data_IF_498400164560
#
_entry.id   IF_498400164560
#
_cell.length_a   1.000
_cell.length_b   1.000
_cell.length_c   1.000
_cell.angle_alpha   90.00
_cell.angle_beta   90.00
_cell.angle_gamma   90.00
#
_symmetry.space_group_name_H-M   'P 1'
#
loop_
_entity.id
_entity.type
_entity.pdbx_description
1 polymer ?
#
# COMPACT_ATOMS: atom_id res chain seq x y z
N UNK A 1 5.19 13.90 -11.20
CA UNK A 1 3.29 13.74 -10.23
C UNK A 1 4.00 13.89 -9.03
N UNK A 2 5.14 13.71 -8.28
CA UNK A 2 5.49 14.29 -7.32
C UNK A 2 5.46 15.98 -7.10
N UNK A 3 5.60 16.71 -7.83
CA UNK A 3 5.56 18.02 -8.43
C UNK A 3 4.08 18.45 -8.10
N UNK A 4 3.35 18.00 -9.28
CA UNK A 4 2.59 18.62 -9.23
C UNK A 4 1.37 18.64 -7.85
N UNK A 5 1.46 17.46 -7.11
CA UNK A 5 0.77 18.02 -5.41
C UNK A 5 1.12 18.50 -4.69
N UNK A 6 2.44 18.43 -4.59
CA UNK A 6 3.31 19.29 -3.75
C UNK A 6 3.07 20.77 -4.26
N UNK A 7 3.51 20.77 -5.50
CA UNK A 7 3.36 22.12 -5.76
C UNK A 7 1.70 22.86 -5.45
N UNK A 8 0.70 22.15 -5.57
CA UNK A 8 -0.76 22.52 -5.09
C UNK A 8 -0.80 22.47 -3.71
N UNK A 9 -0.08 21.92 -2.80
CA UNK A 9 -0.16 21.73 -1.11
C UNK A 9 0.53 23.11 -1.01
N UNK A 10 1.49 23.58 -1.84
CA UNK A 10 2.44 24.29 -1.10
C UNK A 10 1.80 25.74 -1.57
N UNK A 11 1.00 25.70 -3.15
CA UNK A 11 0.40 27.19 -2.82
C UNK A 11 -1.09 27.33 -2.01
N UNK A 12 -2.05 26.35 -1.61
CA UNK A 12 -2.95 26.01 -0.56
C UNK A 12 -2.18 26.65 0.86
N UNK A 13 -1.05 26.27 1.10
CA UNK A 13 -0.54 26.88 2.24
C UNK A 13 -0.07 28.24 2.11
N UNK A 14 0.29 29.01 1.23
CA UNK A 14 1.01 29.97 0.85
C UNK A 14 0.03 31.02 1.36
N UNK A 15 -1.43 30.48 0.42
CA UNK A 15 -2.55 31.33 0.31
C UNK A 15 -3.06 31.66 1.59
N UNK A 16 -3.06 31.13 3.06
CA UNK A 16 -3.74 30.88 4.20
C UNK A 16 -5.25 30.84 4.07
N UNK A 17 -5.73 30.01 2.57
CA UNK A 17 -6.40 29.84 2.67
C UNK A 17 -7.29 28.58 3.74
N UNK A 18 -8.74 28.09 3.59
CA UNK A 18 -9.33 27.00 4.75
C UNK A 18 -9.27 26.06 3.44
N UNK A 19 -9.39 26.69 2.38
CA UNK A 19 -9.76 25.41 0.82
C UNK A 19 -8.95 24.34 0.47
N UNK A 20 -8.97 23.36 0.57
CA UNK A 20 -8.47 21.55 0.02
C UNK A 20 -8.77 21.43 -1.30
N UNK A 21 -7.77 20.95 -1.16
CA UNK A 21 -7.48 20.15 -2.57
C UNK A 21 -8.21 19.20 -3.18
N UNK A 22 -8.89 18.69 -3.98
CA UNK A 22 -9.67 17.79 -4.77
C UNK A 22 -9.04 17.52 -6.32
N UNK A 23 -8.78 16.38 -6.20
CA UNK A 23 -9.06 15.79 -7.63
C UNK A 23 -10.53 15.46 -8.07
N UNK A 24 -10.91 16.33 -8.83
CA UNK A 24 -11.97 16.67 -9.70
C UNK A 24 -12.54 15.47 -10.88
N UNK A 25 -11.15 15.20 -11.40
CA UNK A 25 -11.63 14.07 -12.96
C UNK A 25 -10.13 13.70 -12.99
N UNK A 26 -9.81 12.51 -12.49
CA UNK A 26 -8.50 11.76 -13.32
C UNK A 26 -8.94 10.47 -14.15
N UNK A 27 -8.72 10.18 -15.33
CA UNK A 27 -8.51 8.66 -16.04
C UNK A 27 -6.93 8.54 -16.35
N UNK A 28 -5.87 9.52 -16.11
CA UNK A 28 -4.55 9.21 -16.75
C UNK A 28 -4.18 8.96 -17.90
N UNK A 29 -5.19 8.96 -18.92
CA UNK A 29 -4.85 8.71 -20.10
C UNK A 29 -6.17 9.77 -20.79
N UNK A 30 -6.28 10.58 -21.46
CA UNK A 30 -7.83 11.67 -21.99
C UNK A 30 -7.59 10.47 -23.07
N UNK A 31 -8.64 11.30 -23.75
CA UNK A 31 -9.77 10.74 -24.89
C UNK A 31 -10.42 9.33 -24.47
N UNK A 32 -11.17 9.05 -23.87
CA UNK A 32 -11.66 7.56 -22.66
C UNK A 32 -10.28 6.70 -22.92
N UNK A 33 -9.19 7.13 -22.83
CA UNK A 33 -8.15 6.18 -22.32
C UNK A 33 -7.97 4.67 -23.63
N UNK A 34 -6.98 3.65 -22.89
CA UNK A 34 -6.50 2.75 -24.15
C UNK A 34 -6.95 1.72 -23.74
N UNK A 35 -7.83 0.59 -24.74
CA UNK A 35 -8.05 -0.40 -24.83
C UNK A 35 -6.66 -1.64 -24.32
N UNK A 36 -6.59 -2.36 -23.56
CA UNK A 36 -5.24 -3.03 -22.84
C UNK A 36 -4.51 -2.62 -22.73
N UNK A 37 -4.81 -1.25 -22.20
CA UNK A 37 -3.56 -0.62 -21.39
C UNK A 37 -4.16 0.19 -20.28
N UNK A 38 -5.89 1.03 -19.94
CA UNK A 38 -6.11 1.73 -18.75
C UNK A 38 -7.36 1.01 -18.18
N UNK A 39 -7.68 -0.22 -19.02
CA UNK A 39 -8.65 -1.14 -18.56
C UNK A 39 -8.24 -2.77 -18.13
N UNK A 40 -6.79 -2.46 -17.84
CA UNK A 40 -5.57 -3.53 -17.86
C UNK A 40 -4.99 -3.33 -16.49
N UNK A 41 -4.38 -4.73 -16.12
CA UNK A 41 -3.79 -4.44 -14.78
C UNK A 41 -2.64 -3.64 -15.31
N UNK A 42 -1.71 -3.51 -15.86
CA UNK A 42 -0.70 -2.48 -16.37
C UNK A 42 -0.93 -1.07 -15.44
N UNK A 43 -2.81 -0.46 -15.37
CA UNK A 43 -3.05 0.85 -14.84
C UNK A 43 -2.99 0.58 -13.73
N UNK A 44 -3.25 -0.09 -13.06
CA UNK A 44 -3.08 -0.19 -11.23
C UNK A 44 -2.12 0.36 -10.86
N UNK A 45 -1.12 0.36 -11.38
CA UNK A 45 0.28 0.53 -11.13
C UNK A 45 0.53 2.20 -10.97
N UNK A 46 -0.34 3.05 -12.45
CA UNK A 46 -0.94 4.30 -12.12
C UNK A 46 -1.62 4.77 -11.18
N UNK A 47 -2.68 3.96 -11.43
CA UNK A 47 -4.14 4.66 -10.13
C UNK A 47 -4.03 4.08 -8.65
N UNK A 48 -3.09 3.73 -8.31
CA UNK A 48 -2.45 3.27 -6.91
C UNK A 48 -1.49 4.14 -6.40
N UNK A 49 -0.57 4.59 -7.33
CA UNK A 49 0.52 5.53 -7.56
C UNK A 49 -0.51 7.05 -7.14
N UNK A 50 -1.51 7.00 -7.73
CA UNK A 50 -2.44 8.55 -7.50
C UNK A 50 -2.70 8.49 -6.46
N UNK A 51 -3.54 7.55 -6.12
CA UNK A 51 -4.24 7.64 -5.11
C UNK A 51 -3.74 8.31 -3.53
N UNK A 52 -2.08 7.08 -3.50
CA UNK A 52 -0.98 7.35 -2.62
C UNK A 52 -0.35 8.80 -2.73
N UNK A 53 -0.30 9.18 -4.01
CA UNK A 53 0.53 10.46 -4.24
C UNK A 53 -0.78 11.58 -3.63
N UNK A 54 -1.99 11.71 -4.04
CA UNK A 54 -3.12 12.31 -3.72
C UNK A 54 -2.88 12.74 -2.27
N UNK A 55 -2.99 11.28 -1.21
CA UNK A 55 -3.37 11.46 0.16
C UNK A 55 -1.80 11.52 0.43
N UNK A 56 -0.72 11.61 0.14
CA UNK A 56 0.51 11.79 0.99
C UNK A 56 0.63 13.99 0.82
N UNK A 57 0.06 14.31 0.28
CA UNK A 57 0.30 15.40 -0.08
C UNK A 57 -1.09 16.48 0.06
N UNK A 58 -1.89 15.85 1.00
CA UNK A 58 -3.33 16.02 1.45
C UNK A 58 -4.40 16.47 0.78
N UNK A 59 -4.53 15.57 -0.49
CA UNK A 59 -5.50 15.85 -1.36
C UNK A 59 -6.88 15.07 -0.35
N UNK A 60 -7.98 15.87 -0.41
CA UNK A 60 -9.12 15.27 0.39
C UNK A 60 -9.91 14.21 -0.58
N UNK A 61 -9.72 14.24 -1.88
CA UNK A 61 -10.90 13.39 -2.72
C UNK A 61 -10.26 13.62 -3.89
N UNK A 62 -10.66 12.36 -4.52
CA UNK A 62 -9.87 11.56 -5.58
C UNK A 62 -10.98 11.47 -6.58
N UNK A 63 -11.59 11.70 -7.41
CA UNK A 63 -12.83 11.36 -8.31
C UNK A 63 -11.61 10.74 -9.95
N UNK A 64 -11.96 8.96 -9.54
CA UNK A 64 -12.03 8.43 -10.69
C UNK A 64 -12.86 8.27 -11.47
N UNK A 65 -12.38 9.26 -13.18
CA UNK A 65 -12.90 9.21 -14.73
C UNK A 65 -12.46 7.51 -14.80
N UNK A 66 -13.36 6.66 -15.07
CA UNK A 66 -15.15 7.00 -14.79
C UNK A 66 -15.47 6.01 -13.89
N UNK A 67 -16.88 5.82 -13.50
CA UNK A 67 -17.35 4.68 -12.60
C UNK A 67 -17.37 3.50 -13.93
N UNK A 68 -18.44 3.70 -15.24
CA UNK A 68 -18.44 3.23 -16.42
C UNK A 68 -18.35 4.19 -17.53
N UNK A 69 -17.69 3.85 -18.39
CA UNK A 69 -17.38 4.69 -19.88
C UNK A 69 -15.68 4.99 -20.11
N UNK A 70 -15.50 5.05 -21.19
CA UNK A 70 -14.64 4.61 -21.93
C UNK A 70 -13.35 3.63 -21.44
N UNK A 71 -12.05 3.19 -21.97
CA UNK A 71 -11.31 2.40 -21.88
C UNK A 71 -10.45 2.37 -19.95
N UNK A 72 -11.03 3.80 -19.23
CA UNK A 72 -10.59 3.82 -18.19
C UNK A 72 -11.39 3.57 -16.86
N UNK A 73 -12.60 3.15 -17.85
CA UNK A 73 -13.53 2.71 -16.42
C UNK A 73 -13.21 1.70 -15.59
N UNK A 74 -13.98 1.85 -14.27
CA UNK A 74 -13.73 0.57 -13.54
C UNK A 74 -14.31 -0.28 -13.71
N UNK A 75 -15.36 -0.21 -14.21
CA UNK A 75 -16.56 -1.51 -15.15
C UNK A 75 -16.25 -1.26 -16.54
N UNK A 76 -16.47 -2.53 -17.08
CA UNK A 76 -16.38 -2.72 -18.62
C UNK A 76 -17.59 -2.08 -18.97
N UNK A 77 -17.82 -1.59 -20.17
CA UNK A 77 -18.97 -0.78 -20.85
C UNK A 77 -19.71 -1.54 -21.31
N UNK A 78 -19.81 -2.98 -21.50
CA UNK A 78 -20.44 -3.52 -22.07
C UNK A 78 -21.05 -4.56 -21.32
N UNK A 79 -20.21 -5.23 -20.29
CA UNK A 79 -20.18 -6.31 -19.75
C UNK A 79 -20.79 -5.63 -18.18
N UNK A 80 -20.26 -4.70 -18.00
CA UNK A 80 -20.29 -4.38 -16.11
C UNK A 80 -19.57 -5.17 -15.35
N UNK A 81 -18.56 -5.89 -16.22
CA UNK A 81 -18.02 -6.89 -15.21
C UNK A 81 -16.80 -5.86 -14.67
N UNK A 82 -16.02 -5.46 -13.39
CA UNK A 82 -15.02 -4.91 -13.18
C UNK A 82 -13.43 -5.03 -13.72
N UNK A 83 -12.55 -4.06 -14.04
CA UNK A 83 -12.00 -4.34 -14.54
C UNK A 83 -11.04 -4.14 -13.59
N UNK A 84 -9.42 -4.35 -13.98
CA UNK A 84 -8.53 -4.57 -12.41
C UNK A 84 -8.46 -3.45 -11.63
N UNK A 85 -8.67 -2.50 -11.71
CA UNK A 85 -8.62 -0.75 -11.53
C UNK A 85 -10.17 -0.76 -10.01
N UNK A 86 -10.45 -1.79 -10.48
CA UNK A 86 -11.74 -1.74 -9.95
C UNK A 86 -11.44 -1.92 -8.25
N UNK A 87 -10.73 -3.86 -7.98
CA UNK A 87 -10.26 -3.90 -6.99
C UNK A 87 -9.42 -3.49 -6.71
N UNK A 88 -8.59 -2.81 -7.41
CA UNK A 88 -7.26 -1.85 -6.42
C UNK A 88 -8.35 -1.06 -5.92
N UNK A 89 -9.05 -0.29 -6.56
CA UNK A 89 -10.21 0.35 -6.00
C UNK A 89 -10.63 0.24 -4.28
N UNK A 90 -10.87 -0.73 -4.33
CA UNK A 90 -11.54 -1.53 -3.48
C UNK A 90 -10.90 -1.97 -2.04
N UNK A 91 -10.12 -2.39 -2.57
CA UNK A 91 -8.56 -2.89 -1.72
C UNK A 91 -8.36 -1.74 -0.88
N UNK A 92 -7.81 -0.79 -1.51
CA UNK A 92 -7.51 0.72 -1.19
C UNK A 92 -8.80 1.23 -0.20
N UNK A 93 -10.17 0.81 -0.69
CA UNK A 93 -11.38 1.33 0.35
C UNK A 93 -11.28 0.66 1.70
N UNK A 94 -10.97 -0.70 1.35
CA UNK A 94 -11.07 -1.40 2.21
C UNK A 94 -10.05 -1.50 3.42
N UNK A 95 -8.79 -1.25 3.19
CA UNK A 95 -7.85 -1.31 3.84
C UNK A 95 -7.03 -0.23 4.30
N UNK A 96 -7.47 1.01 3.61
CA UNK A 96 -6.18 2.07 3.53
C UNK A 96 -7.24 3.40 4.59
N UNK A 97 -7.17 3.76 5.99
CA UNK A 97 -7.53 4.59 6.54
C UNK A 97 -7.19 5.80 6.19
N UNK A 98 -8.13 7.29 6.84
CA UNK A 98 -8.02 8.43 6.63
C UNK A 98 -6.59 8.84 7.03
N UNK A 99 -5.97 8.40 8.31
CA UNK A 99 -4.99 9.43 8.43
C UNK A 99 -3.70 8.56 8.14
N UNK A 100 -2.98 9.83 7.05
CA UNK A 100 -1.91 9.31 6.11
C UNK A 100 -0.59 9.37 6.72
N UNK A 101 0.39 8.34 7.02
CA UNK A 101 1.50 8.08 7.50
C UNK A 101 3.04 8.82 6.74
N UNK A 102 3.56 9.00 7.23
CA UNK A 102 4.79 10.05 5.90
C UNK A 102 5.78 8.49 6.40
N UNK A 103 6.21 7.95 4.60
CA UNK A 103 7.24 6.84 4.74
C UNK A 103 8.18 7.46 4.03
N UNK A 104 9.78 6.42 4.63
CA UNK A 104 11.10 6.69 4.18
C UNK A 104 10.80 5.53 3.50
N UNK A 105 11.44 5.38 2.55
CA UNK A 105 12.01 3.97 1.68
C UNK A 105 13.47 4.13 1.38
N UNK A 106 14.01 2.94 2.14
CA UNK A 106 15.42 2.88 1.69
C UNK A 106 16.27 1.88 0.94
N UNK A 107 16.38 1.58 -0.41
CA UNK A 107 16.54 1.03 -1.33
C UNK A 107 16.52 1.31 -3.16
N UNK A 108 15.98 0.20 -3.57
CA UNK A 108 15.70 0.90 -4.98
C UNK A 108 14.72 1.82 -5.33
N UNK A 109 14.73 2.73 -6.36
CA UNK A 109 14.19 3.69 -6.87
C UNK A 109 12.76 3.06 -7.41
N UNK A 110 12.84 1.99 -7.74
CA UNK A 110 11.92 0.93 -8.39
C UNK A 110 10.06 0.32 -7.63
N UNK A 111 10.37 0.91 -6.34
CA UNK A 111 9.12 0.61 -5.60
C UNK A 111 8.77 1.81 -4.60
N UNK A 112 7.67 2.03 -4.78
CA UNK A 112 6.92 2.83 -4.18
C UNK A 112 5.59 2.58 -3.38
N UNK A 113 6.26 3.38 -1.77
CA UNK A 113 5.43 3.21 -0.82
C UNK A 113 4.49 3.88 -0.18
N UNK A 114 3.88 3.68 0.48
CA UNK A 114 2.45 4.38 0.99
C UNK A 114 2.10 3.86 2.19
N UNK A 115 1.79 4.70 3.73
CA UNK A 115 1.08 3.99 4.49
C UNK A 115 0.19 4.75 5.56
N UNK A 116 -0.76 4.14 5.42
CA UNK A 116 -2.14 4.55 6.41
C UNK A 116 -2.33 4.01 7.83
N UNK A 117 -2.72 4.62 8.74
CA UNK A 117 -3.68 3.73 9.49
C UNK A 117 -4.84 2.91 9.13
N UNK A 118 -4.56 2.16 9.68
CA UNK A 118 -5.51 0.60 9.24
C UNK A 118 -7.03 1.16 9.32
N UNK A 119 -7.82 1.22 8.32
CA UNK A 119 -9.34 1.66 8.39
C UNK A 119 -10.14 1.19 9.21
N UNK A 120 -10.38 0.36 9.60
CA UNK A 120 -11.47 -0.37 10.57
C UNK A 120 -10.54 -1.17 11.74
N UNK A 121 -9.48 -0.91 12.10
CA UNK A 121 -8.94 -1.38 13.16
C UNK A 121 -7.32 -1.02 13.12
N UNK A 122 -7.25 -1.07 14.71
CA UNK A 122 -5.48 -0.78 14.80
C UNK A 122 -4.67 -1.20 14.00
N UNK A 123 -3.49 -0.47 13.82
CA UNK A 123 -2.60 -0.29 12.93
C UNK A 123 -2.26 -0.10 11.73
N UNK A 124 -1.74 -0.53 11.13
CA UNK A 124 -1.08 0.25 9.85
C UNK A 124 -1.62 -0.34 8.69
N UNK A 125 -1.94 0.01 7.90
CA UNK A 125 -1.94 -0.70 6.20
C UNK A 125 -0.91 0.34 5.36
N UNK A 126 0.10 -1.01 5.00
CA UNK A 126 0.96 -0.49 3.68
C UNK A 126 0.38 -0.64 2.43
N UNK A 127 1.02 0.36 0.99
CA UNK A 127 0.78 -0.21 -0.20
C UNK A 127 1.95 0.21 -0.71
N UNK A 128 2.66 -1.15 -1.27
CA UNK A 128 3.89 -1.44 -1.78
C UNK A 128 3.98 -1.51 -3.59
N UNK A 129 4.34 -0.80 -4.53
CA UNK A 129 4.16 -0.99 -5.57
C UNK A 129 5.84 -1.53 -6.37
N UNK A 130 5.72 -2.28 -7.00
CA UNK A 130 6.78 -2.46 -7.31
C UNK A 130 6.90 -2.45 -9.06
N UNK A 131 7.77 -1.76 -9.64
CA UNK A 131 7.71 -1.00 -11.07
C UNK A 131 9.53 -1.86 -11.58
N UNK A 132 10.26 -2.71 -10.93
CA UNK A 132 11.10 -3.71 -11.31
C UNK A 132 10.47 -5.05 -12.00
N UNK A 133 10.94 -5.08 -13.26
CA UNK A 133 10.51 -6.24 -13.98
C UNK A 133 10.98 -7.47 -14.05
N UNK A 134 12.01 -7.30 -13.17
CA UNK A 134 13.38 -8.67 -12.77
C UNK A 134 13.77 -8.75 -11.39
N UNK A 135 13.31 -7.73 -10.90
CA UNK A 135 13.82 -8.43 -9.52
C UNK A 135 12.42 -8.15 -8.28
N UNK A 136 12.48 -9.20 -7.11
CA UNK A 136 11.95 -9.32 -6.05
C UNK A 136 12.03 -8.49 -4.76
N UNK A 137 11.66 -7.47 -4.69
CA UNK A 137 12.01 -6.42 -3.42
C UNK A 137 11.83 -7.24 -2.34
N UNK A 138 12.48 -7.39 -1.20
CA UNK A 138 12.50 -8.38 0.34
C UNK A 138 11.70 -6.40 1.16
N UNK A 139 10.97 -6.06 1.54
CA UNK A 139 11.04 -4.81 2.30
C UNK A 139 10.06 -5.15 3.81
N UNK A 140 11.46 -4.91 4.92
CA UNK A 140 11.33 -4.61 6.67
C UNK A 140 10.71 -3.41 6.40
N UNK A 141 9.48 -3.41 7.85
CA UNK A 141 8.71 -2.59 8.39
C UNK A 141 9.49 -1.80 9.54
N UNK A 142 9.83 -0.56 9.96
CA UNK A 142 10.52 0.03 10.81
C UNK A 142 9.58 1.15 11.27
N UNK A 143 9.22 1.48 12.31
CA UNK A 143 8.92 2.83 12.89
C UNK A 143 10.36 3.37 13.32
N UNK A 144 10.01 5.10 13.01
CA UNK A 144 11.19 6.31 13.17
C UNK A 144 10.88 6.54 14.37
N UNK A 145 11.63 5.49 15.60
CA UNK A 145 11.51 5.66 16.97
C UNK A 145 11.76 4.39 17.92
N UNK A 146 11.73 3.19 17.08
CA UNK A 146 12.06 2.37 18.00
C UNK A 146 13.95 1.88 17.66
N UNK A 147 14.28 2.29 16.24
CA UNK A 147 15.70 2.43 15.89
C UNK A 147 16.36 3.36 17.02
N UNK A 148 16.02 4.48 17.59
CA UNK A 148 17.00 5.29 18.16
C UNK A 148 16.90 4.67 20.16
N UNK A 149 16.03 3.85 20.57
CA UNK A 149 15.43 2.88 21.47
C UNK A 149 16.99 1.86 22.07
N UNK A 150 17.20 1.64 20.55
CA UNK A 150 18.15 0.64 20.48
C UNK A 150 19.35 1.29 20.22
N UNK A 151 19.96 2.52 20.11
CA UNK A 151 20.99 3.47 19.97
C UNK A 151 21.27 3.54 21.35
N UNK A 152 20.62 4.03 22.40
CA UNK A 152 20.53 4.11 23.66
C UNK A 152 20.98 2.84 24.60
N UNK A 153 20.40 2.09 24.60
CA UNK A 153 20.48 0.91 25.51
C UNK A 153 21.65 0.12 25.45
N UNK A 154 22.49 0.07 23.96
CA UNK A 154 24.39 0.00 23.44
C UNK A 154 25.06 0.80 24.31
N UNK A 155 24.67 1.66 24.71
CA UNK A 155 25.66 3.12 25.22
C UNK A 155 26.42 2.56 26.97
N UNK A 156 25.57 1.43 27.36
CA UNK A 156 25.41 1.43 28.95
C UNK A 156 26.01 0.48 29.24
N UNK A 157 26.44 -0.44 28.39
CA UNK A 157 26.66 -2.08 28.72
C UNK A 157 28.23 -2.73 28.24
N UNK A 158 28.83 -1.71 28.29
CA UNK A 158 30.86 -2.31 27.86
C UNK A 158 31.09 -2.63 29.28
N UNK A 159 30.61 -3.39 29.94
CA UNK A 159 31.59 -4.35 30.93
C UNK A 159 31.11 -5.44 31.14
N UNK A 160 31.48 -6.85 30.87
CA UNK A 160 32.09 -8.17 31.12
C UNK A 160 31.60 -9.38 30.23
N UNK A 161 33.13 -9.84 30.07
CA UNK A 161 32.52 -11.31 29.91
C UNK A 161 32.10 -12.33 28.80
N UNK A 162 32.64 -12.83 28.12
CA UNK A 162 32.71 -14.08 27.54
C UNK A 162 31.55 -14.83 27.33
N UNK A 163 31.93 -15.52 25.90
CA UNK A 163 31.13 -17.11 25.96
C UNK A 163 29.84 -17.38 25.68
N UNK A 164 29.47 -17.88 24.43
CA UNK A 164 28.52 -18.43 24.14
C UNK A 164 27.93 -18.15 22.69
N UNK A 165 27.60 -18.76 21.71
CA UNK A 165 26.81 -18.80 20.71
C UNK A 165 25.42 -19.24 21.19
N UNK A 166 24.53 -17.66 20.79
CA UNK A 166 23.25 -17.65 21.59
C UNK A 166 22.16 -17.44 20.28
N UNK A 167 21.56 -17.79 19.32
CA UNK A 167 20.71 -17.32 18.21
C UNK A 167 20.52 -16.01 18.58
N UNK A 168 20.47 -15.00 18.10
CA UNK A 168 20.03 -13.66 18.20
C UNK A 168 18.62 -13.80 17.29
N UNK A 169 17.33 -13.65 18.23
CA UNK A 169 16.11 -13.58 17.83
C UNK A 169 16.00 -12.15 16.77
N UNK A 170 15.62 -12.20 16.18
CA UNK A 170 15.58 -10.95 15.51
C UNK A 170 14.12 -9.83 15.58
N UNK A 171 14.79 -9.40 16.43
CA UNK A 171 13.77 -8.15 16.60
C UNK A 171 13.28 -7.32 15.68
N UNK A 172 11.47 -6.98 15.46
CA UNK A 172 11.43 -6.22 14.64
C UNK A 172 10.82 -5.02 15.15
N UNK A 173 11.56 -3.56 14.49
CA UNK A 173 11.60 -2.41 15.66
C UNK A 173 10.36 -1.67 14.98
N UNK A 174 9.04 -2.61 15.11
CA UNK A 174 7.58 -1.67 15.23
C UNK A 174 6.28 -2.41 15.68
N UNK A 175 6.35 -3.65 16.47
CA UNK A 175 5.26 -4.16 17.00
C UNK A 175 4.88 -2.64 18.43
N UNK A 176 4.03 -2.72 18.80
CA UNK A 176 3.49 -2.37 20.26
C UNK A 176 3.58 -3.44 20.91
N UNK A 177 4.27 -3.63 22.37
CA UNK A 177 4.52 -4.79 23.38
C UNK A 177 6.60 -4.90 23.10
N UNK A 178 6.70 -5.29 23.99
CA UNK A 178 8.50 -6.16 23.77
C UNK A 178 8.94 -7.18 23.11
N UNK A 179 9.95 -8.17 22.99
CA UNK A 179 9.91 -8.50 21.66
C UNK A 179 9.50 -9.81 21.68
N UNK A 180 8.35 -9.77 22.77
CA UNK A 180 7.82 -11.29 22.88
C UNK A 180 6.22 -11.01 21.99
N UNK A 181 5.87 -9.51 22.29
CA UNK A 181 4.66 -9.41 21.15
C UNK A 181 4.60 -9.73 20.13
N UNK A 182 6.29 -9.36 19.67
CA UNK A 182 6.22 -9.27 18.03
C UNK A 182 6.82 -10.69 17.81
N UNK A 183 6.71 -11.60 18.33
CA UNK A 183 7.03 -12.74 18.26
C UNK A 183 5.92 -13.90 18.13
N UNK A 184 5.22 -14.14 16.64
CA UNK A 184 3.86 -14.64 16.36
C UNK A 184 2.82 -13.45 16.10
N UNK A 185 3.40 -12.60 15.76
CA UNK A 185 2.22 -11.57 15.09
C UNK A 185 1.89 -11.85 13.91
N UNK A 186 1.18 -11.80 13.04
CA UNK A 186 0.56 -12.19 12.11
C UNK A 186 0.09 -10.61 11.17
N UNK A 187 0.55 -10.68 9.99
CA UNK A 187 0.08 -9.95 9.13
C UNK A 187 -0.88 -10.17 7.75
N UNK A 188 -1.51 -9.31 7.67
CA UNK A 188 -1.95 -10.09 6.23
C UNK A 188 -1.64 -9.22 4.82
N UNK A 189 -1.75 -10.02 4.21
CA UNK A 189 -0.94 -9.59 2.41
C UNK A 189 -1.85 -9.93 1.31
N UNK A 190 -2.13 -8.61 0.60
CA UNK A 190 -2.95 -9.03 -0.68
C UNK A 190 -2.10 -8.70 -1.57
N UNK A 191 -1.48 -9.76 -2.55
CA UNK A 191 -0.74 -9.65 -3.47
C UNK A 191 -1.77 -9.46 -4.96
N UNK A 192 -1.57 -8.58 -5.70
CA UNK A 192 -2.48 -7.87 -6.97
C UNK A 192 -1.23 -8.36 -7.85
N UNK A 193 -1.26 -9.24 -8.57
CA UNK A 193 -0.52 -9.70 -10.05
C UNK A 193 -1.30 -9.85 -11.17
N UNK A 194 -0.86 -9.67 -12.76
CA UNK A 194 -1.36 -9.92 -13.35
C UNK A 194 -1.29 -11.02 -13.75
N UNK A 195 -3.02 -11.45 -14.59
CA UNK A 195 -3.09 -13.04 -14.74
C UNK A 195 -1.77 -13.48 -15.63
N UNK A 196 -0.95 -14.48 -15.70
CA UNK A 196 0.07 -15.57 -16.16
C UNK A 196 1.27 -14.44 -16.38
N UNK A 197 1.02 -13.35 -15.59
CA UNK A 197 2.29 -12.58 -15.65
C UNK A 197 2.14 -11.18 -16.39
N UNK A 198 0.78 -11.09 -17.28
CA UNK A 198 0.95 -10.68 -18.65
C UNK A 198 0.08 -9.01 -18.24
N UNK A 199 0.82 -8.00 -18.47
CA UNK A 199 0.77 -6.38 -17.78
C UNK A 199 -0.68 -5.96 -18.58
N UNK A 200 -1.40 -6.72 -19.40
CA UNK A 200 -2.06 -6.24 -20.40
C UNK A 200 -3.37 -6.52 -21.01
N UNK A 201 -3.33 -7.65 -19.28
CA UNK A 201 -4.67 -8.77 -18.74
C UNK A 201 -5.37 -7.91 -17.82
N UNK A 202 -6.78 -8.04 -18.48
CA UNK A 202 -7.96 -7.40 -18.12
C UNK A 202 -8.50 -8.14 -16.57
N UNK A 203 -7.67 -9.30 -16.31
CA UNK A 203 -8.04 -10.48 -15.21
C UNK A 203 -6.41 -9.96 -14.00
N UNK A 204 -7.11 -9.41 -12.96
CA UNK A 204 -6.21 -9.43 -11.53
C UNK A 204 -6.04 -10.56 -10.59
N UNK A 205 -5.18 -11.55 -10.26
CA UNK A 205 -5.10 -11.93 -9.28
C UNK A 205 -4.77 -11.71 -7.72
N UNK A 206 -5.47 -12.03 -7.29
CA UNK A 206 -5.40 -11.69 -5.51
C UNK A 206 -4.49 -13.20 -5.11
N UNK A 207 -3.36 -13.03 -4.84
CA UNK A 207 -2.50 -14.32 -3.89
C UNK A 207 -2.81 -14.90 -5.00
N UNK A 208 -2.60 -15.21 -6.41
CA UNK A 208 -2.73 -16.19 -7.31
C UNK A 208 -3.99 -16.76 -7.81
N UNK A 209 -5.05 -16.28 -7.06
CA UNK A 209 -6.45 -16.44 -7.30
C UNK A 209 -7.25 -15.90 -8.41
N UNK A 210 -7.68 -15.37 -9.34
CA UNK A 210 -8.01 -14.63 -10.26
C UNK A 210 -9.57 -14.03 -9.51
N UNK A 211 -9.86 -12.74 -9.53
CA UNK A 211 -10.67 -12.09 -9.14
C UNK A 211 -11.97 -12.17 -10.19
N UNK A 212 -12.90 -12.51 -9.91
CA UNK A 212 -14.17 -12.49 -10.92
C UNK A 212 -15.16 -12.49 -9.89
N UNK A 213 -16.70 -11.85 -10.62
CA UNK A 213 -17.68 -11.91 -9.70
C UNK A 213 -18.20 -13.66 -10.26
N UNK A 214 -19.09 -13.58 -9.42
CA UNK A 214 -20.07 -14.86 -9.73
C UNK A 214 -20.86 -14.51 -11.22
N UNK A 215 -21.91 -15.54 -11.40
CA UNK A 215 -22.57 -15.55 -12.50
C UNK A 215 -24.02 -14.50 -11.43
N UNK A 216 -24.13 -14.43 -10.17
CA UNK A 216 -25.13 -12.86 -9.76
C UNK A 216 -24.65 -11.71 -9.85
N UNK A 217 -23.07 -11.67 -10.26
CA UNK A 217 -22.00 -10.33 -10.49
C UNK A 217 -21.53 -9.98 -9.20
N UNK A 218 -21.88 -10.97 -7.94
CA UNK A 218 -21.55 -10.52 -6.75
C UNK A 218 -19.94 -10.51 -6.68
N UNK A 219 -19.12 -9.63 -6.09
CA UNK A 219 -17.62 -9.59 -6.17
C UNK A 219 -17.45 -10.48 -4.84
N UNK A 220 -16.37 -11.12 -5.27
CA UNK A 220 -15.71 -12.25 -4.19
C UNK A 220 -15.15 -11.72 -3.19
N UNK A 221 -14.86 -12.70 -2.09
CA UNK A 221 -14.16 -11.79 -1.07
C UNK A 221 -12.85 -11.76 -1.38
N UNK A 222 -12.20 -10.72 -0.83
CA UNK A 222 -10.71 -10.45 -0.64
C UNK A 222 -10.37 -11.09 0.55
N UNK A 223 -9.44 -12.28 0.07
CA UNK A 223 -8.79 -12.91 1.07
C UNK A 223 -7.52 -13.02 1.63
N UNK A 224 -6.81 -12.46 2.45
CA UNK A 224 -5.68 -12.17 2.42
C UNK A 224 -4.66 -13.47 2.65
N UNK A 225 -3.28 -13.31 2.50
CA UNK A 225 -2.57 -14.52 2.86
C UNK A 225 -1.84 -13.74 4.68
N UNK A 226 -2.11 -14.96 5.29
CA UNK A 226 -1.40 -14.19 6.61
C UNK A 226 0.35 -14.89 6.43
N UNK A 227 0.95 -13.92 7.28
CA UNK A 227 2.43 -14.21 7.20
C UNK A 227 2.79 -13.67 8.59
N UNK A 228 3.88 -14.24 8.90
CA UNK A 228 5.38 -13.89 10.04
C UNK A 228 5.49 -12.01 9.65
N UNK A 229 4.73 -11.28 10.64
CA UNK A 229 5.44 -10.10 10.74
C UNK A 229 6.76 -9.74 10.86
N UNK A 230 7.44 -10.45 11.59
CA UNK A 230 8.93 -10.84 11.43
C UNK A 230 9.80 -10.77 9.82
N UNK A 231 8.80 -11.62 9.24
CA UNK A 231 9.78 -11.79 8.09
C UNK A 231 9.43 -10.71 6.85
N UNK A 232 10.23 -10.32 6.02
CA UNK A 232 10.34 -9.43 5.09
C UNK A 232 9.10 -9.42 4.10
N UNK A 233 8.59 -8.40 3.83
CA UNK A 233 7.34 -8.89 2.31
C UNK A 233 7.77 -8.99 1.44
N UNK A 234 7.53 -9.92 0.78
CA UNK A 234 8.05 -10.12 -0.90
C UNK A 234 7.35 -8.82 -1.65
N UNK A 235 7.85 -8.36 -2.63
CA UNK A 235 6.84 -7.63 -3.59
C UNK A 235 7.85 -8.25 -5.29
N UNK A 236 6.93 -9.28 -5.44
CA UNK A 236 7.64 -9.91 -6.81
C UNK A 236 7.78 -8.56 -8.08
N UNK A 237 8.48 -8.82 -8.86
CA UNK A 237 8.07 -7.87 -9.81
C UNK A 237 7.26 -7.60 -10.59
N UNK A 238 6.52 -6.45 -11.36
CA UNK A 238 5.23 -5.79 -11.71
C UNK A 238 4.18 -6.48 -10.98
N UNK A 239 4.33 -6.30 -9.34
CA UNK A 239 3.31 -6.51 -8.74
C UNK A 239 2.94 -5.21 -7.80
N UNK A 240 1.63 -5.55 -6.53
CA UNK A 240 1.31 -4.41 -5.72
C UNK A 240 1.13 -5.25 -4.33
N UNK A 241 1.55 -4.48 -4.00
CA UNK A 241 0.71 -5.57 -2.35
C UNK A 241 0.37 -4.26 -1.46
N UNK A 242 -1.06 -5.06 -0.62
CA UNK A 242 -1.57 -4.44 0.46
C UNK A 242 -0.92 -4.93 1.35
N UNK A 243 -0.14 -4.40 2.80
CA UNK A 243 0.07 -5.24 3.35
C UNK A 243 -0.33 -4.42 4.90
N UNK A 244 -1.32 -5.55 5.72
CA UNK A 244 -2.42 -4.96 6.89
C UNK A 244 -1.54 -5.67 7.81
N UNK A 245 -0.82 -4.61 8.81
CA UNK A 245 -0.08 -5.10 9.79
C UNK A 245 -0.89 -4.72 11.37
N UNK A 246 -1.71 -5.90 11.62
CA UNK A 246 -2.25 -5.65 13.52
C UNK A 246 -0.98 -4.96 14.39
N UNK A 247 -1.49 -4.04 14.90
CA UNK A 247 -0.68 -3.88 16.37
C UNK A 247 0.68 -3.49 16.01
N UNK A 248 0.84 -2.77 15.03
CA UNK A 248 2.15 -1.42 14.74
C UNK A 248 2.23 -0.64 15.59
N UNK A 249 2.95 -0.04 16.05
CA UNK A 249 3.34 0.77 17.01
C UNK A 249 3.50 1.97 16.63
N UNK A 250 2.46 2.90 15.90
CA UNK A 250 2.30 4.18 15.14
C UNK A 250 1.29 4.95 16.60
N UNK A 251 1.52 5.65 16.76
CA UNK A 251 0.99 6.64 17.62
C UNK A 251 -0.10 7.45 17.16
N UNK A 252 -0.31 7.90 15.96
CA UNK A 252 -1.22 8.11 15.47
C UNK A 252 -2.15 7.50 14.80
N UNK A 253 -1.91 6.24 14.82
CA UNK A 253 -3.04 5.45 14.43
C UNK A 253 -3.60 4.39 15.78
N UNK A 254 -3.71 4.86 17.14
CA UNK A 254 -4.42 4.83 18.37
C UNK A 254 -5.57 5.00 17.52
N UNK A 255 -6.41 4.62 18.38
CA UNK A 255 -7.79 4.55 18.35
C UNK A 255 -8.35 5.67 19.36
N UNK A 256 -8.72 7.12 19.24
CA UNK A 256 -8.97 7.82 20.43
C UNK A 256 -10.06 7.08 21.03
N UNK A 257 -10.00 6.28 22.48
CA UNK A 257 -11.00 6.28 22.89
C UNK A 257 -12.04 7.59 23.70
#
# INVERSE_FOLDING_TARGET
>A
MVSTFSDLQRLLKSTGTSAVAWVGEAGGAYNSGRHLVTDAFVFSFWFLDQLGMAARFDTKSYCRQSLVGGNYGLLNTTTFQPNPDYYSALLWHRLMGTKVLAVTFSGTNKIRAYAHCARDSPGITLLLINLSGNATARVSVTAQGAAAAHAHRHRHDARKHGGGRKFRHVHVPGFAGGGEAAAGAVRHEYHLTPKDGDLTSQVVMLNGRALATDAAGNIPALEAVEVDAARPIAVTPYSIVFARVPHFSAPACRVDR
#
